data_IF_127938074840
#
_entry.id   IF_127938074840
#
_cell.length_a   1.000
_cell.length_b   1.000
_cell.length_c   1.000
_cell.angle_alpha   90.00
_cell.angle_beta   90.00
_cell.angle_gamma   90.00
#
_symmetry.space_group_name_H-M   'P 1'
#
loop_
_entity.id
_entity.type
_entity.pdbx_description
1 polymer ?
#
# COMPACT_ATOMS: atom_id res chain seq x y z
N UNK A 1 -3.61 5.33 22.56
CA UNK A 1 -2.96 5.82 20.83
C UNK A 1 -3.76 4.81 19.99
N UNK A 2 -4.27 5.53 19.54
CA UNK A 2 -5.32 4.94 18.29
C UNK A 2 -4.95 4.03 17.35
N UNK A 3 -4.09 3.51 17.20
CA UNK A 3 -3.45 2.81 15.92
C UNK A 3 -4.44 1.51 15.50
N UNK A 4 -5.27 2.27 14.63
CA UNK A 4 -6.62 1.56 14.33
C UNK A 4 -6.43 2.35 12.55
N UNK A 5 -6.16 1.24 11.76
CA UNK A 5 -6.11 1.09 10.50
C UNK A 5 -4.87 2.38 9.20
N UNK A 6 -3.60 1.44 9.29
CA UNK A 6 -2.64 1.79 8.15
C UNK A 6 -1.57 1.41 8.12
N UNK A 7 -0.66 0.48 9.02
CA UNK A 7 0.72 0.14 9.20
C UNK A 7 0.65 -0.88 7.88
N UNK A 8 0.25 -1.43 7.30
CA UNK A 8 0.15 -2.72 6.45
C UNK A 8 0.28 -2.02 5.11
N UNK A 9 -0.32 -0.58 4.74
CA UNK A 9 -0.73 -0.05 3.44
C UNK A 9 0.78 0.95 3.28
N UNK A 10 1.14 1.61 5.01
CA UNK A 10 2.26 2.48 4.48
C UNK A 10 3.51 1.30 4.44
N UNK A 11 4.22 0.52 4.81
CA UNK A 11 4.69 -0.51 4.52
C UNK A 11 4.89 -1.29 3.62
N UNK A 12 3.77 -1.60 2.81
CA UNK A 12 3.76 -1.67 1.27
C UNK A 12 4.67 -0.49 0.71
N UNK A 13 3.73 0.67 0.66
CA UNK A 13 4.53 1.77 -0.23
C UNK A 13 5.52 2.05 0.39
N UNK A 14 6.17 1.71 1.44
CA UNK A 14 7.66 1.97 1.74
C UNK A 14 8.37 0.78 1.03
N UNK A 15 7.53 -0.10 1.14
CA UNK A 15 9.01 -1.26 0.68
C UNK A 15 8.85 -1.14 -1.32
N UNK A 16 7.81 -0.91 -1.88
CA UNK A 16 8.05 -0.56 -3.40
C UNK A 16 8.54 0.70 -3.37
N UNK A 17 8.91 1.73 -2.63
CA UNK A 17 9.64 3.23 -3.14
C UNK A 17 10.76 2.43 -2.55
N UNK A 18 11.41 1.75 -1.41
CA UNK A 18 12.96 0.98 -1.39
C UNK A 18 13.92 0.27 -2.85
N UNK A 19 12.40 -0.11 -3.61
CA UNK A 19 12.49 -1.23 -4.63
C UNK A 19 12.54 -0.23 -5.73
N UNK A 20 12.35 0.98 -5.66
CA UNK A 20 12.31 1.97 -6.71
C UNK A 20 11.19 1.74 -7.53
N UNK A 21 10.35 1.20 -7.03
CA UNK A 21 8.45 1.59 -7.37
C UNK A 21 8.17 2.70 -6.75
N UNK A 22 7.49 3.72 -7.66
CA UNK A 22 6.99 5.14 -7.03
C UNK A 22 5.78 4.59 -6.83
N UNK A 23 5.42 4.47 -5.60
CA UNK A 23 4.36 4.07 -4.67
C UNK A 23 2.72 5.38 -4.18
N UNK A 24 1.79 5.86 -4.99
CA UNK A 24 1.14 6.99 -4.05
C UNK A 24 0.05 5.54 -3.31
N UNK A 25 0.06 6.26 -1.68
CA UNK A 25 -1.03 5.37 -0.87
C UNK A 25 -2.22 6.97 -1.06
N UNK A 26 -3.63 6.54 -1.11
CA UNK A 26 -4.85 7.33 -0.92
C UNK A 26 -5.57 6.28 0.11
N UNK A 27 -5.96 7.37 0.99
CA UNK A 27 -6.54 6.92 2.38
C UNK A 27 -8.20 7.66 2.07
N UNK A 28 -9.12 6.76 1.62
CA UNK A 28 -10.24 7.15 1.20
C UNK A 28 -11.05 6.91 1.97
N UNK A 29 -11.37 7.92 3.26
CA UNK A 29 -11.97 7.97 4.56
C UNK A 29 -12.78 8.79 4.28
N UNK A 30 -14.35 7.74 3.68
CA UNK A 30 -15.13 8.39 3.90
C UNK A 30 -15.54 8.58 5.32
N UNK A 31 -15.74 9.50 5.71
CA UNK A 31 -16.30 10.07 7.21
C UNK A 31 -17.70 9.36 7.51
N UNK A 32 -18.48 8.75 6.45
CA UNK A 32 -19.74 7.94 7.04
C UNK A 32 -19.36 6.23 6.90
N UNK A 33 -18.59 5.68 6.58
CA UNK A 33 -18.45 4.53 6.69
C UNK A 33 -16.77 3.80 7.37
N UNK A 34 -16.71 3.16 8.98
CA UNK A 34 -15.55 2.98 9.74
C UNK A 34 -14.97 1.62 9.25
N UNK A 35 -14.85 1.72 7.84
CA UNK A 35 -14.08 0.69 6.89
C UNK A 35 -12.98 1.63 6.35
N UNK A 36 -12.82 2.00 6.75
CA UNK A 36 -11.42 3.08 5.92
C UNK A 36 -10.28 2.33 4.91
N UNK A 37 -10.49 2.50 3.46
CA UNK A 37 -9.76 1.44 2.65
C UNK A 37 -8.70 2.39 1.89
N UNK A 38 -7.66 1.76 2.04
CA UNK A 38 -6.12 2.45 1.59
C UNK A 38 -6.12 1.38 0.24
N UNK A 39 -5.95 2.73 -0.53
CA UNK A 39 -5.38 2.34 -2.22
C UNK A 39 -4.13 2.83 -2.41
N UNK A 40 -3.29 1.86 -3.26
CA UNK A 40 -2.47 2.11 -3.40
C UNK A 40 -1.71 1.76 -4.65
N UNK A 41 -1.53 2.89 -5.25
CA UNK A 41 -1.17 3.40 -6.69
C UNK A 41 0.15 3.11 -6.79
N UNK A 42 0.26 2.77 -8.30
CA UNK A 42 2.03 2.30 -8.91
C UNK A 42 1.64 2.69 -10.35
N UNK A 43 2.79 3.06 -10.90
CA UNK A 43 2.61 3.30 -12.48
C UNK A 43 2.13 1.89 -13.32
N UNK A 44 1.65 2.22 -14.40
CA UNK A 44 0.83 0.94 -14.98
C UNK A 44 1.61 -0.20 -15.71
N UNK A 45 3.36 0.51 -16.37
CA UNK A 45 4.41 -0.59 -16.38
C UNK A 45 5.51 -1.29 -15.45
N UNK A 46 4.81 -0.82 -14.18
CA UNK A 46 5.56 -1.53 -12.61
C UNK A 46 4.54 -1.80 -12.19
N UNK A 47 3.71 -1.89 -12.19
CA UNK A 47 2.38 -2.54 -11.38
C UNK A 47 2.51 -4.54 -11.57
N UNK A 48 3.17 -5.30 -12.29
CA UNK A 48 3.66 -6.84 -12.43
C UNK A 48 4.65 -6.66 -11.00
N UNK A 49 5.54 -5.78 -11.37
CA UNK A 49 6.59 -6.11 -10.42
C UNK A 49 6.44 -5.48 -9.18
N UNK A 50 5.75 -4.72 -9.36
CA UNK A 50 5.23 -4.25 -7.42
C UNK A 50 4.16 -5.39 -7.19
N UNK A 51 3.55 -6.37 -7.51
CA UNK A 51 2.86 -7.42 -7.19
C UNK A 51 3.48 -8.33 -6.30
N UNK A 52 4.68 -8.32 -7.27
CA UNK A 52 6.07 -9.67 -6.99
C UNK A 52 5.92 -9.23 -6.13
N UNK A 53 6.88 -8.06 -5.83
CA UNK A 53 7.77 -7.47 -4.34
C UNK A 53 6.58 -7.88 -3.22
N UNK A 54 5.15 -7.09 -3.45
CA UNK A 54 4.32 -7.79 -2.26
C UNK A 54 4.05 -8.88 -1.87
N UNK A 55 3.90 -9.67 -2.87
CA UNK A 55 3.53 -11.40 -2.64
C UNK A 55 5.10 -11.70 -1.86
N UNK A 56 6.19 -11.38 -2.29
CA UNK A 56 7.00 -11.90 -1.75
C UNK A 56 7.48 -11.79 -0.16
N UNK A 57 7.17 -10.55 0.39
CA UNK A 57 7.03 -9.76 1.55
C UNK A 57 6.13 -10.49 2.34
N UNK A 58 5.08 -11.01 1.60
CA UNK A 58 3.57 -11.79 2.48
C UNK A 58 4.22 -13.20 2.61
N UNK A 59 5.19 -13.95 2.04
CA UNK A 59 5.66 -15.16 1.93
C UNK A 59 6.44 -16.22 3.23
N UNK A 60 7.65 -14.45 3.92
CA UNK A 60 8.48 -15.36 4.94
C UNK A 60 8.20 -15.21 5.93
#
# INVERSE_FOLDING_TARGET
MVTEVSSKAELSRMVLENSGVQAVLLNKKDSSYLLGVFELYVPVGQAAFAMQILNNEITN
#
